data_IF_044977354196
#
_entry.id   IF_044977354196
#
_cell.length_a   1.000
_cell.length_b   1.000
_cell.length_c   1.000
_cell.angle_alpha   90.00
_cell.angle_beta   90.00
_cell.angle_gamma   90.00
#
_symmetry.space_group_name_H-M   'P 1'
#
loop_
_entity.id
_entity.type
_entity.pdbx_description
1 polymer ?
#
# COMPACT_ATOMS: atom_id res chain seq x y z
N UNK A 1 -13.48 17.02 6.70
CA UNK A 1 -12.08 16.60 5.79
C UNK A 1 -11.23 17.06 5.65
N UNK A 2 -9.81 17.51 6.43
CA UNK A 2 -9.12 17.81 5.76
C UNK A 2 -8.17 17.26 4.23
N UNK A 3 -8.13 18.00 3.18
CA UNK A 3 -8.28 17.68 1.63
C UNK A 3 -6.90 16.62 1.68
N UNK A 4 -7.03 15.43 1.59
CA UNK A 4 -5.42 14.52 1.38
C UNK A 4 -5.16 15.06 0.26
N UNK A 5 -3.69 15.23 0.29
CA UNK A 5 -3.04 15.92 -0.50
C UNK A 5 -2.40 14.17 -1.18
N UNK A 6 -2.82 14.41 -2.47
CA UNK A 6 -2.19 13.36 -3.56
C UNK A 6 -0.83 13.27 -4.04
N UNK A 7 0.05 12.07 -3.74
CA UNK A 7 1.18 11.72 -3.72
C UNK A 7 1.24 10.80 -5.25
N UNK A 8 1.82 11.43 -5.99
CA UNK A 8 2.34 10.60 -7.62
C UNK A 8 3.18 9.57 -7.46
N UNK A 9 2.61 8.40 -8.06
CA UNK A 9 3.60 7.17 -8.05
C UNK A 9 4.13 7.10 -9.41
N UNK A 10 5.37 6.94 -9.61
CA UNK A 10 5.84 6.82 -10.62
C UNK A 10 5.96 5.39 -11.25
N UNK A 11 6.14 4.86 -12.57
CA UNK A 11 6.19 3.54 -13.07
C UNK A 11 7.46 3.13 -12.74
N UNK A 12 7.96 2.36 -12.55
CA UNK A 12 9.28 1.27 -12.94
C UNK A 12 9.90 1.02 -14.63
N UNK A 13 10.66 1.98 -14.61
CA UNK A 13 11.76 2.05 -16.00
C UNK A 13 11.57 0.54 -16.41
N UNK A 14 11.85 -0.31 -15.87
CA UNK A 14 12.20 -2.07 -16.78
C UNK A 14 10.57 -2.40 -16.79
N UNK A 15 9.81 -2.29 -16.60
CA UNK A 15 8.31 -2.31 -16.27
C UNK A 15 7.29 -1.27 -16.98
N UNK A 16 7.39 -0.34 -18.05
CA UNK A 16 6.62 0.62 -18.47
C UNK A 16 5.59 0.49 -18.94
N UNK A 17 4.43 1.41 -18.69
CA UNK A 17 3.19 0.78 -18.95
C UNK A 17 2.50 1.50 -20.11
N UNK A 18 2.27 -0.03 -21.04
CA UNK A 18 1.90 0.27 -22.91
C UNK A 18 0.87 1.20 -23.04
N UNK A 19 0.25 1.97 -22.29
CA UNK A 19 -1.23 2.48 -22.85
C UNK A 19 -1.22 4.01 -21.53
N UNK A 20 -1.43 4.90 -21.57
CA UNK A 20 -1.51 6.34 -20.80
C UNK A 20 -2.22 5.62 -19.50
N UNK A 21 -1.25 6.01 -18.38
CA UNK A 21 -1.88 5.39 -17.21
C UNK A 21 -0.99 6.05 -16.21
N UNK A 22 -2.08 6.33 -15.48
CA UNK A 22 -1.57 7.63 -14.02
C UNK A 22 -1.77 6.91 -13.01
N UNK A 23 -0.92 6.17 -11.58
CA UNK A 23 -1.45 6.11 -10.20
C UNK A 23 -1.20 6.98 -9.45
N UNK A 24 -1.98 7.77 -8.25
CA UNK A 24 -1.91 8.62 -7.12
C UNK A 24 -2.20 8.00 -5.71
N UNK A 25 -1.75 7.99 -4.87
CA UNK A 25 -2.49 7.35 -3.72
C UNK A 25 -2.22 8.88 -2.69
N UNK A 26 -3.58 9.15 -1.85
CA UNK A 26 -3.69 9.87 -1.04
C UNK A 26 -3.42 9.31 0.26
N UNK A 27 -3.23 9.82 1.70
CA UNK A 27 -3.32 9.10 2.64
C UNK A 27 -3.63 10.36 3.92
N UNK A 28 -4.80 9.94 5.24
CA UNK A 28 -4.97 10.15 5.95
C UNK A 28 -4.75 9.66 7.23
N UNK A 29 -4.55 10.32 8.56
CA UNK A 29 -4.45 9.55 9.65
C UNK A 29 -5.29 9.94 10.77
N UNK A 30 -5.83 9.22 11.82
CA UNK A 30 -6.72 9.22 12.98
C UNK A 30 -5.81 8.74 13.63
N UNK A 31 -5.40 9.23 14.70
CA UNK A 31 -4.66 7.53 15.79
C UNK A 31 -3.86 6.72 15.07
N UNK A 32 -4.24 5.57 15.52
CA UNK A 32 -3.57 4.37 15.17
C UNK A 32 -4.60 3.91 13.89
N UNK A 33 -5.83 4.51 13.12
CA UNK A 33 -6.16 4.65 12.00
C UNK A 33 -5.70 5.00 10.80
N UNK A 34 -5.20 4.25 9.52
CA UNK A 34 -4.23 4.91 8.67
C UNK A 34 -5.88 4.22 7.46
N UNK A 35 -6.04 5.52 6.62
CA UNK A 35 -6.61 5.62 5.47
C UNK A 35 -6.06 6.12 4.09
N UNK A 36 -6.32 5.26 3.31
CA UNK A 36 -5.14 5.31 2.45
C UNK A 36 -6.75 5.17 0.91
N UNK A 37 -6.04 5.82 -0.02
CA UNK A 37 -6.68 6.34 -1.16
C UNK A 37 -6.06 5.94 -2.71
N UNK A 38 -5.84 5.62 -3.06
CA UNK A 38 -4.97 5.04 -4.91
C UNK A 38 -6.43 5.25 -5.82
N UNK A 39 -5.88 6.02 -6.85
CA UNK A 39 -6.54 6.61 -7.87
C UNK A 39 -5.80 6.14 -9.22
N UNK A 40 -6.42 5.19 -9.79
CA UNK A 40 -5.98 4.81 -11.36
C UNK A 40 -6.52 6.03 -11.90
N UNK A 41 -5.52 6.28 -12.80
CA UNK A 41 -6.32 7.26 -14.01
C UNK A 41 -5.66 5.98 -15.06
N UNK A 42 -6.83 5.89 -15.96
CA UNK A 42 -6.58 5.32 -17.25
C UNK A 42 -7.69 4.88 -18.00
N UNK A 43 -8.16 4.57 -19.52
CA UNK A 43 -9.35 3.49 -20.06
C UNK A 43 -9.38 2.70 -19.20
N UNK A 44 -10.62 2.51 -18.23
CA UNK A 44 -10.75 1.11 -18.07
C UNK A 44 -10.75 0.02 -18.31
N UNK A 45 -11.07 -0.12 -19.93
CA UNK A 45 -11.07 -1.12 -20.74
C UNK A 45 -9.34 -1.58 -20.93
N UNK A 46 -8.53 -0.81 -20.40
CA UNK A 46 -7.11 -0.91 -21.17
C UNK A 46 -6.35 -1.65 -20.01
N UNK A 47 -7.33 -1.72 -18.33
CA UNK A 47 -6.89 -2.72 -17.04
C UNK A 47 -7.64 -3.60 -16.97
N UNK A 48 -6.92 -4.94 -16.44
CA UNK A 48 -7.61 -6.20 -15.70
C UNK A 48 -7.61 -5.63 -13.99
N UNK A 49 -9.29 -5.58 -13.94
CA UNK A 49 -9.38 -5.38 -12.58
C UNK A 49 -9.94 -6.55 -12.18
N UNK A 50 -9.31 -7.51 -11.13
CA UNK A 50 -10.18 -8.81 -10.41
C UNK A 50 -11.25 -8.49 -9.91
N UNK A 51 -12.06 -9.96 -10.36
CA UNK A 51 -13.43 -9.70 -9.97
C UNK A 51 -13.96 -10.02 -8.77
N UNK A 52 -14.82 -8.81 -8.14
CA UNK A 52 -15.53 -8.78 -6.88
C UNK A 52 -15.05 -10.03 -6.33
N UNK A 53 -14.52 -10.82 -5.35
CA UNK A 53 -14.76 -11.93 -3.94
C UNK A 53 -15.58 -11.44 -3.12
N UNK A 54 -15.87 -12.70 -2.19
CA UNK A 54 -16.22 -12.43 -0.67
C UNK A 54 -14.82 -11.44 -0.30
N UNK A 55 -15.06 -10.71 0.61
CA UNK A 55 -14.09 -10.02 1.10
C UNK A 55 -13.51 -11.16 2.64
N UNK A 56 -12.09 -10.87 2.34
CA UNK A 56 -11.28 -11.55 3.53
C UNK A 56 -10.32 -11.83 3.35
N UNK A 57 -9.59 -12.37 3.61
CA UNK A 57 -7.91 -12.88 3.49
C UNK A 57 -7.59 -13.57 2.29
N UNK A 58 -6.72 -13.53 1.43
CA UNK A 58 -5.86 -14.00 0.11
C UNK A 58 -4.60 -14.29 -0.21
N UNK A 59 -3.72 -15.08 -0.79
CA UNK A 59 -2.59 -14.80 -1.06
C UNK A 59 -2.56 -14.49 -2.22
N UNK A 60 -1.43 -14.25 -2.94
CA UNK A 60 -1.20 -13.81 -4.23
C UNK A 60 -1.43 -12.67 -5.00
N UNK A 61 -2.18 -12.13 -4.08
CA UNK A 61 -2.74 -10.61 -4.90
C UNK A 61 -2.54 -9.56 -5.42
N UNK A 62 -1.24 -9.79 -5.71
CA UNK A 62 0.16 -8.88 -5.71
C UNK A 62 0.40 -9.60 -7.48
N UNK A 63 -0.15 -10.93 -7.66
CA UNK A 63 0.36 -11.72 -9.16
C UNK A 63 -1.09 -10.61 -10.40
N UNK A 64 -1.81 -9.86 -9.37
CA UNK A 64 -2.33 -9.18 -10.51
C UNK A 64 -2.56 -7.37 -10.01
N UNK A 65 -3.67 -6.92 -10.62
CA UNK A 65 -3.74 -5.27 -10.47
C UNK A 65 -4.31 -5.26 -8.19
N UNK A 66 -3.04 -4.98 -8.20
CA UNK A 66 -3.48 -5.19 -6.15
C UNK A 66 -2.65 -3.50 -6.18
N UNK A 67 -3.29 -2.72 -4.60
CA UNK A 67 -2.55 -1.80 -4.04
C UNK A 67 -1.70 -2.01 -2.64
N UNK A 68 -0.45 -2.13 -2.25
CA UNK A 68 0.28 -2.14 -1.17
C UNK A 68 0.41 -1.29 -0.13
N UNK A 69 1.21 -1.22 0.29
CA UNK A 69 1.55 -0.58 1.29
C UNK A 69 2.37 -1.26 2.38
N UNK A 70 3.43 -1.16 2.35
CA UNK A 70 5.26 -1.25 3.63
C UNK A 70 5.16 -0.46 4.50
N UNK A 71 4.81 -0.99 6.00
CA UNK A 71 5.14 -0.13 7.21
C UNK A 71 5.72 -0.53 8.25
N UNK A 72 6.42 0.25 8.60
CA UNK A 72 8.03 -0.07 9.23
C UNK A 72 7.89 0.77 10.57
N UNK A 73 8.25 0.70 11.82
CA UNK A 73 8.92 1.64 12.73
C UNK A 73 10.29 2.47 11.73
N UNK A 74 10.01 3.82 12.33
CA UNK A 74 11.63 4.62 11.96
C UNK A 74 12.36 4.76 13.11
N UNK A 75 12.53 3.59 13.58
CA UNK A 75 13.72 3.08 14.81
C UNK A 75 14.56 2.68 13.88
N UNK A 76 15.05 2.57 12.77
CA UNK A 76 16.44 1.55 11.82
C UNK A 76 16.03 -0.32 12.24
N UNK A 77 14.66 -0.50 12.58
CA UNK A 77 14.39 -1.83 12.94
C UNK A 77 14.36 -2.46 11.06
N UNK A 78 14.93 -4.06 10.61
CA UNK A 78 14.62 -4.32 9.46
C UNK A 78 13.26 -4.43 9.26
N UNK A 79 12.16 -4.89 10.32
CA UNK A 79 11.10 -6.06 10.21
C UNK A 79 10.23 -4.65 9.45
N UNK A 80 9.09 -5.30 8.98
CA UNK A 80 7.89 -4.42 8.18
C UNK A 80 6.41 -5.05 8.45
N UNK A 81 5.30 -4.72 8.05
CA UNK A 81 4.24 -5.47 7.97
C UNK A 81 3.66 -5.01 6.21
N UNK A 82 3.60 -5.70 5.24
CA UNK A 82 3.29 -5.44 4.23
C UNK A 82 1.48 -5.47 4.30
N UNK A 83 0.90 -4.82 3.43
CA UNK A 83 -0.33 -5.18 3.52
C UNK A 83 -0.48 -4.87 1.99
N UNK A 84 -1.54 -6.05 1.34
CA UNK A 84 -2.20 -6.23 0.04
C UNK A 84 -3.66 -5.69 -0.26
N UNK A 85 -3.70 -4.81 -1.25
CA UNK A 85 -5.44 -4.88 -1.23
C UNK A 85 -6.48 -4.99 -3.28
N UNK A 86 -6.66 -5.83 -2.83
CA UNK A 86 -7.03 -6.22 -4.15
C UNK A 86 -8.79 -5.19 -4.56
N UNK A 87 -8.77 -4.78 -5.93
CA UNK A 87 -10.30 -4.60 -6.27
C UNK A 87 -11.47 -5.82 -6.41
N UNK A 88 -10.97 -6.80 -6.20
CA UNK A 88 -11.65 -8.07 -5.83
C UNK A 88 -12.31 -7.85 -4.17
N UNK A 89 -11.79 -6.77 -3.06
CA UNK A 89 -12.30 -6.92 -2.20
C UNK A 89 -11.49 -7.99 -1.19
N UNK A 90 -10.48 -8.54 -1.62
CA UNK A 90 -9.65 -9.88 -0.60
C UNK A 90 -8.43 -8.74 0.04
N UNK A 91 -7.48 -8.87 0.64
CA UNK A 91 -6.26 -8.25 1.54
C UNK A 91 -5.51 -9.52 1.96
N UNK A 92 -4.39 -9.41 1.65
CA UNK A 92 -3.37 -9.60 2.41
C UNK A 92 -2.52 -9.22 3.61
N UNK A 93 -2.02 -9.64 4.67
CA UNK A 93 -1.38 -9.08 5.90
C UNK A 93 -0.32 -10.05 5.56
N UNK A 94 1.23 -9.38 5.59
CA UNK A 94 2.12 -9.98 5.98
C UNK A 94 3.39 -9.37 7.02
N UNK A 95 3.85 -10.33 7.94
CA UNK A 95 4.80 -9.58 8.74
C UNK A 95 6.46 -9.93 8.18
N UNK A 96 7.10 -9.17 7.83
CA UNK A 96 9.22 -9.21 7.36
C UNK A 96 9.76 -9.35 8.72
N UNK A 97 10.67 -10.27 9.16
CA UNK A 97 11.81 -10.01 10.16
C UNK A 97 12.82 -8.95 9.25
N UNK A 98 12.58 -9.19 8.18
CA UNK A 98 13.95 -8.53 7.79
C UNK A 98 13.71 -8.36 5.62
N UNK A 99 14.38 -7.82 4.83
CA UNK A 99 14.06 -7.40 3.76
C UNK A 99 13.48 -9.41 3.21
N UNK A 100 12.31 -9.65 2.53
CA UNK A 100 11.85 -10.56 1.97
C UNK A 100 12.32 -12.04 3.22
N UNK A 101 12.34 -11.56 4.41
CA UNK A 101 12.43 -12.66 5.38
C UNK A 101 11.00 -12.72 5.90
N UNK A 102 10.03 -13.52 5.75
CA UNK A 102 8.61 -13.69 6.33
C UNK A 102 9.00 -14.11 7.47
N UNK A 103 8.42 -13.40 8.51
CA UNK A 103 8.29 -13.82 9.84
C UNK A 103 7.16 -14.90 9.89
N UNK A 104 7.57 -16.31 10.99
CA UNK A 104 7.09 -17.37 10.41
C UNK A 104 6.51 -17.83 12.08
N UNK A 105 6.52 -16.53 12.76
CA UNK A 105 5.49 -16.59 14.22
C UNK A 105 4.34 -16.78 13.86
N UNK A 106 3.62 -17.12 14.40
CA UNK A 106 1.78 -17.04 14.29
C UNK A 106 1.39 -15.98 14.76
N UNK A 107 0.18 -15.69 13.64
CA UNK A 107 -0.06 -13.88 13.65
C UNK A 107 -0.82 -13.89 15.20
N UNK A 108 -0.06 -13.59 16.16
CA UNK A 108 -0.30 -13.38 17.71
C UNK A 108 -1.10 -11.81 17.52
N UNK A 109 -1.52 -11.48 16.53
CA UNK A 109 -2.40 -10.00 16.98
C UNK A 109 -2.22 -9.85 15.52
N UNK A 110 -3.18 -10.50 14.34
CA UNK A 110 -3.78 -9.73 13.06
C UNK A 110 -4.01 -8.53 13.18
N UNK A 111 -3.63 -7.59 12.43
CA UNK A 111 -3.86 -5.88 13.05
C UNK A 111 -5.83 -6.56 12.22
N UNK A 112 -6.94 -5.61 12.96
CA UNK A 112 -7.99 -5.78 12.25
C UNK A 112 -8.40 -5.88 10.88
N UNK A 113 -8.73 -6.38 10.48
CA UNK A 113 -9.45 -6.79 8.89
C UNK A 113 -9.26 -5.12 8.04
N UNK A 114 -8.60 -5.06 7.62
CA UNK A 114 -8.55 -3.69 6.67
C UNK A 114 -10.39 -4.06 6.18
N UNK A 115 -10.51 -2.53 6.03
CA UNK A 115 -11.73 -2.52 5.17
C UNK A 115 -11.57 -1.57 3.91
N UNK A 116 -12.03 -2.36 2.84
CA UNK A 116 -11.42 -2.05 0.84
C UNK A 116 -13.35 -1.41 0.92
N UNK A 117 -12.99 -0.53 -0.26
CA UNK A 117 -13.86 0.15 -0.94
C UNK A 117 -13.32 0.36 -2.29
N UNK A 118 -13.65 -0.55 -3.34
CA UNK A 118 -13.47 -0.47 -4.53
C UNK A 118 -14.30 0.00 -5.58
N UNK A 119 -14.25 1.05 -6.66
CA UNK A 119 -14.97 1.98 -7.26
C UNK A 119 -14.41 1.97 -8.82
N UNK A 120 -15.36 2.10 -9.33
CA UNK A 120 -14.72 1.88 -10.70
C UNK A 120 -15.12 3.51 -11.19
N UNK A 121 -14.79 4.14 -12.07
CA UNK A 121 -14.82 5.85 -12.32
C UNK A 121 -14.59 5.21 -14.13
N UNK A 122 -15.20 7.22 -14.71
CA UNK A 122 -15.46 6.72 -16.03
C UNK A 122 -14.30 6.74 -16.90
N UNK A 123 -13.73 7.23 -16.30
CA UNK A 123 -11.60 7.57 -16.24
C UNK A 123 -10.75 7.23 -15.33
N UNK A 124 -10.98 5.53 -15.18
CA UNK A 124 -10.58 4.76 -14.22
C UNK A 124 -10.78 4.25 -13.04
N UNK A 125 -10.57 4.05 -11.84
CA UNK A 125 -11.01 3.72 -10.77
C UNK A 125 -10.00 4.54 -9.83
N UNK A 126 -11.14 4.07 -7.91
CA UNK A 126 -10.24 4.26 -7.01
C UNK A 126 -10.52 3.31 -6.03
N UNK A 127 -9.45 3.34 -5.08
CA UNK A 127 -9.36 2.06 -4.02
C UNK A 127 -9.37 2.64 -2.49
N UNK A 128 -9.92 2.80 -1.79
CA UNK A 128 -9.96 3.28 -0.57
C UNK A 128 -9.71 1.76 0.54
N UNK A 129 -8.42 2.17 1.42
CA UNK A 129 -8.18 0.80 2.17
C UNK A 129 -7.74 1.62 3.84
N UNK A 130 -9.25 1.13 4.86
CA UNK A 130 -8.80 1.53 5.99
C UNK A 130 -8.14 0.65 6.77
N UNK A 131 -6.93 1.08 7.49
CA UNK A 131 -6.26 -0.20 8.30
C UNK A 131 -6.05 0.33 9.90
N UNK A 132 -5.77 -0.49 10.55
CA UNK A 132 -5.03 0.07 12.30
C UNK A 132 -3.48 -0.22 11.74
N UNK A 133 -2.89 0.70 12.01
CA UNK A 133 -1.11 0.69 11.90
C UNK A 133 -0.70 -0.17 12.68
N UNK A 134 0.19 -0.82 12.41
CA UNK A 134 0.88 -1.83 12.98
C UNK A 134 1.82 -1.50 14.00
N UNK A 135 1.75 -1.47 15.38
CA UNK A 135 2.73 -0.96 16.30
C UNK A 135 1.94 0.17 16.84
N UNK A 136 1.06 0.16 17.60
CA UNK A 136 0.18 1.54 17.70
C UNK A 136 1.33 2.70 18.60
N UNK A 137 1.14 3.82 18.32
CA UNK A 137 2.09 4.80 19.17
C UNK A 137 2.14 4.99 20.46
N UNK A 138 3.13 4.46 21.09
CA UNK A 138 3.28 4.44 22.55
C UNK A 138 4.23 5.82 22.81
N UNK A 139 4.49 6.24 23.90
CA UNK A 139 5.28 7.22 24.52
C UNK A 139 6.39 7.76 23.57
N UNK A 140 7.09 6.52 23.47
CA UNK A 140 8.35 6.59 22.44
C UNK A 140 8.73 5.90 21.04
N UNK A 141 7.20 5.94 20.52
CA UNK A 141 7.24 5.66 19.12
C UNK A 141 7.96 6.49 18.21
N UNK A 142 8.75 6.30 17.30
CA UNK A 142 9.39 7.36 16.87
C UNK A 142 9.06 7.39 15.46
N UNK A 143 7.46 7.11 15.65
CA UNK A 143 6.39 6.83 13.93
C UNK A 143 6.65 6.04 12.97
N UNK A 144 6.18 5.90 11.89
CA UNK A 144 6.70 4.89 10.90
C UNK A 144 7.36 5.81 9.19
N UNK A 145 7.79 4.48 9.02
CA UNK A 145 8.28 4.65 7.32
C UNK A 145 7.70 3.40 6.43
N UNK A 146 6.96 4.56 5.84
CA UNK A 146 5.67 3.56 4.90
C UNK A 146 6.21 4.16 3.21
N UNK A 147 6.14 2.70 2.66
CA UNK A 147 6.03 2.38 0.84
C UNK A 147 4.69 2.32 0.60
N UNK A 148 4.58 3.01 -0.76
CA UNK A 148 3.00 3.15 -1.01
C UNK A 148 3.18 2.86 -2.33
N UNK A 149 2.95 1.51 -3.05
CA UNK A 149 2.58 1.00 -4.37
C UNK A 149 1.56 0.56 -4.99
N UNK A 150 1.46 0.60 -6.80
CA UNK A 150 0.55 -0.62 -7.06
C UNK A 150 1.41 -1.37 -8.00
N UNK A 151 0.23 -2.54 -8.11
CA UNK A 151 0.77 -3.53 -9.63
C UNK A 151 -0.42 -3.34 -9.95
N UNK A 152 -0.18 -2.86 -11.35
CA UNK A 152 -1.33 -2.59 -12.12
C UNK A 152 -1.21 -3.44 -13.32
N UNK A 153 -1.78 -4.77 -13.79
CA UNK A 153 -2.43 -5.15 -15.34
C UNK A 153 -3.05 -4.61 -15.96
N UNK A 154 -2.44 -4.48 -17.13
CA UNK A 154 -3.15 -4.08 -18.37
C UNK A 154 -3.59 -5.20 -19.25
N UNK A 155 -4.88 -4.99 -19.90
CA UNK A 155 -4.83 -5.84 -20.75
C UNK A 155 -4.49 -6.41 -22.30
N UNK A 156 -4.13 -7.43 -22.11
CA UNK A 156 -2.97 -8.31 -23.21
C UNK A 156 -1.80 -7.80 -23.10
N UNK A 157 -1.24 -7.17 -21.87
CA UNK A 157 0.17 -6.60 -21.51
C UNK A 157 0.78 -7.14 -20.17
N UNK A 158 1.66 -6.42 -19.86
CA UNK A 158 2.76 -7.13 -18.81
C UNK A 158 2.20 -6.08 -17.14
N UNK A 159 2.22 -6.89 -16.40
CA UNK A 159 2.21 -5.96 -14.65
C UNK A 159 3.18 -4.58 -14.88
N UNK A 160 2.66 -3.66 -14.47
CA UNK A 160 3.23 -2.53 -14.13
C UNK A 160 3.53 -2.28 -13.08
N UNK A 161 4.22 -1.90 -12.69
CA UNK A 161 4.92 -1.77 -11.19
C UNK A 161 5.33 -0.47 -10.62
N UNK A 162 4.05 0.32 -9.83
CA UNK A 162 4.29 2.06 -9.95
C UNK A 162 4.71 1.86 -7.96
N UNK A 163 5.55 2.90 -7.66
CA UNK A 163 5.64 3.24 -6.23
C UNK A 163 6.05 4.87 -6.27
N UNK A 164 6.14 4.98 -5.30
CA UNK A 164 6.71 6.70 -4.62
C UNK A 164 8.35 7.12 -4.90
N UNK A 165 8.65 5.55 -4.75
CA UNK A 165 10.18 5.32 -5.30
C UNK A 165 10.26 4.23 -5.77
N UNK A 166 11.55 3.85 -6.68
CA UNK A 166 11.97 2.73 -6.95
C UNK A 166 13.77 2.83 -6.83
N UNK A 167 13.86 2.06 -5.71
CA UNK A 167 15.44 2.28 -5.15
C UNK A 167 16.77 1.19 -6.13
N UNK A 168 15.56 -0.13 -6.84
CA UNK A 168 16.54 -0.68 -7.45
C UNK A 168 16.71 -0.58 -9.38
N UNK A 169 17.55 -1.19 -9.54
CA UNK A 169 16.99 -1.05 -11.37
C UNK A 169 16.04 -2.52 -11.96
N UNK A 170 15.57 -3.31 -11.08
CA UNK A 170 14.49 -3.94 -11.04
C UNK A 170 13.28 -3.87 -10.08
N UNK A 171 11.97 -3.29 -10.37
CA UNK A 171 11.22 -3.83 -9.99
C UNK A 171 11.26 -4.22 -8.48
N UNK A 172 11.46 -3.61 -7.00
CA UNK A 172 11.54 -4.23 -5.69
C UNK A 172 10.94 -3.21 -4.45
N UNK A 173 9.28 -3.92 -4.10
CA UNK A 173 8.92 -3.63 -3.12
C UNK A 173 9.29 -3.66 -1.66
N UNK A 174 10.18 -4.52 -1.57
CA UNK A 174 10.32 -5.02 -0.04
C UNK A 174 11.81 -4.09 0.10
N UNK A 175 12.65 -3.52 -1.30
CA UNK A 175 13.71 -2.68 -0.41
C UNK A 175 13.30 -1.50 0.12
N UNK A 176 13.96 -1.35 1.37
CA UNK A 176 13.88 -0.57 2.19
C UNK A 176 13.60 1.02 1.92
N UNK A 177 14.78 1.19 0.78
CA UNK A 177 14.82 2.59 0.08
C UNK A 177 13.48 2.79 -0.67
N UNK A 178 12.49 1.84 -0.80
CA UNK A 178 11.21 2.65 -1.57
C UNK A 178 10.21 3.18 -0.20
N UNK A 179 10.55 2.79 1.08
CA UNK A 179 9.40 3.17 2.22
C UNK A 179 10.26 4.22 2.50
N UNK A 180 10.12 5.96 1.63
CA UNK A 180 10.34 7.01 1.59
C UNK A 180 9.09 7.65 2.68
N UNK A 181 7.95 7.34 2.50
CA UNK A 181 7.21 8.68 3.33
C UNK A 181 7.20 8.21 4.72
N UNK A 182 7.45 9.33 5.51
CA UNK A 182 7.54 9.35 7.10
C UNK A 182 5.78 9.85 7.53
N UNK A 183 5.71 9.40 8.22
CA UNK A 183 4.33 9.17 9.43
C UNK A 183 4.89 9.45 10.63
N UNK A 184 4.52 10.95 11.10
CA UNK A 184 5.61 11.47 12.78
C UNK A 184 4.47 10.16 13.77
N UNK A 185 4.60 10.24 14.77
CA UNK A 185 3.60 9.62 16.23
C UNK A 185 2.87 10.82 16.29
N UNK A 186 1.77 10.64 16.85
CA UNK A 186 1.12 12.16 17.26
C UNK A 186 2.04 12.27 18.79
N UNK A 187 2.67 12.93 19.35
CA UNK A 187 2.54 12.93 20.31
C UNK A 187 1.35 13.80 21.16
N UNK A 188 1.01 13.23 22.24
CA UNK A 188 -0.04 13.98 23.24
C UNK A 188 0.66 15.22 23.40
N UNK A 189 -0.29 16.31 23.01
CA UNK A 189 0.22 17.59 23.98
C UNK A 189 0.37 17.35 25.18
N UNK A 190 2.24 17.21 25.66
CA UNK A 190 2.17 17.22 27.33
C UNK A 190 0.99 18.95 27.52
N UNK A 191 0.13 18.50 28.62
CA UNK A 191 -0.27 19.27 29.26
C UNK A 191 1.35 19.49 30.58
N UNK A 192 1.52 20.77 30.25
CA UNK A 192 2.19 21.61 31.16
C UNK A 192 1.39 21.68 32.81
#
# INVERSE_FOLDING_TARGET
>A
MAAMTPLDLTCHPASPAPVPLGVRVGLERSGSLLTLLWRVQADPASIVWPAPQPAGPADGLWQHTCFEAFIRRDDGSPSYTEFNFSPSGQWACYRFAAERERDSAPAAAQPHAPVLRFQPLIDGAQLVAQLTLPDPPDDDHPGWRIGLTAVVETAGGPLCWWALHHPAPRPDFHHPGGHVLRLPADRPLRSF
#
